data_IF_162769482713
#
_entry.id   IF_162769482713
#
_cell.length_a   1.000
_cell.length_b   1.000
_cell.length_c   1.000
_cell.angle_alpha   90.00
_cell.angle_beta   90.00
_cell.angle_gamma   90.00
#
_symmetry.space_group_name_H-M   'P 1'
#
loop_
_entity.id
_entity.type
_entity.pdbx_description
1 polymer ?
#
# COMPACT_ATOMS: atom_id res chain seq x y z
N UNK A 1 -46.80 -6.08 -23.70
CA UNK A 1 -45.92 -4.55 -24.13
C UNK A 1 -45.41 -4.61 -22.14
N UNK A 2 -45.62 -4.71 -21.37
CA UNK A 2 -45.24 -5.27 -20.01
C UNK A 2 -43.96 -5.24 -19.70
N UNK A 3 -43.71 -6.76 -20.20
CA UNK A 3 -42.43 -7.47 -19.76
C UNK A 3 -41.56 -7.00 -20.83
N UNK A 4 -41.69 -6.42 -21.94
CA UNK A 4 -39.88 -5.84 -22.43
C UNK A 4 -39.26 -4.78 -21.29
N UNK A 5 -40.64 -3.74 -21.22
CA UNK A 5 -40.32 -2.76 -19.82
C UNK A 5 -39.55 -3.21 -19.00
N UNK A 6 -40.18 -3.91 -18.08
CA UNK A 6 -39.40 -4.91 -16.92
C UNK A 6 -38.12 -4.98 -17.22
N UNK A 7 -37.65 -5.39 -18.75
CA UNK A 7 -35.92 -6.67 -19.01
C UNK A 7 -35.29 -4.96 -19.50
N UNK A 8 -35.89 -3.64 -19.71
CA UNK A 8 -34.78 -2.38 -19.61
C UNK A 8 -34.61 -1.61 -18.65
N UNK A 9 -35.76 -1.59 -17.23
CA UNK A 9 -35.51 -1.46 -15.89
C UNK A 9 -34.71 -2.06 -15.13
N UNK A 10 -34.16 -3.63 -15.43
CA UNK A 10 -32.88 -4.10 -14.52
C UNK A 10 -31.95 -4.03 -15.56
N UNK A 11 -31.77 -3.56 -16.54
CA UNK A 11 -30.25 -3.18 -17.37
C UNK A 11 -30.05 -1.74 -16.68
N UNK A 12 -30.57 -1.04 -16.18
CA UNK A 12 -30.33 0.19 -15.68
C UNK A 12 -30.02 0.80 -14.52
N UNK A 13 -30.06 -1.01 -13.44
CA UNK A 13 -29.63 -1.12 -12.25
C UNK A 13 -28.23 -1.11 -11.74
N UNK A 14 -27.33 -1.45 -13.13
CA UNK A 14 -26.09 -2.41 -13.19
C UNK A 14 -25.19 -1.60 -12.76
N UNK A 15 -25.21 -0.45 -13.42
CA UNK A 15 -24.28 0.59 -13.56
C UNK A 15 -23.72 1.52 -12.53
N UNK A 16 -23.96 1.46 -11.33
CA UNK A 16 -24.05 2.52 -10.20
C UNK A 16 -22.81 1.58 -9.01
N UNK A 17 -21.98 0.88 -9.58
CA UNK A 17 -21.12 0.10 -8.72
C UNK A 17 -19.57 -0.01 -9.13
N UNK A 18 -19.14 0.68 -10.06
CA UNK A 18 -17.47 1.18 -10.73
C UNK A 18 -17.17 2.27 -10.05
N UNK A 19 -17.50 2.66 -9.01
CA UNK A 19 -15.98 3.42 -8.08
C UNK A 19 -15.51 2.90 -7.08
N UNK A 20 -14.20 2.84 -7.27
CA UNK A 20 -13.33 2.24 -6.11
C UNK A 20 -13.63 3.27 -4.69
N UNK A 21 -13.00 2.87 -3.62
CA UNK A 21 -13.32 3.62 -2.32
C UNK A 21 -12.39 4.67 -2.46
N UNK A 22 -12.91 6.24 -2.45
CA UNK A 22 -11.57 6.86 -2.36
C UNK A 22 -11.16 7.10 -0.95
N UNK A 23 -10.10 7.45 -1.51
CA UNK A 23 -9.58 7.81 0.30
C UNK A 23 -10.28 8.53 1.11
N UNK A 24 -10.55 9.74 0.39
CA UNK A 24 -11.31 10.88 1.19
C UNK A 24 -12.31 10.63 1.60
N UNK A 25 -13.09 9.16 1.81
CA UNK A 25 -14.17 8.57 2.54
C UNK A 25 -13.66 8.76 3.95
N UNK A 26 -13.02 8.53 4.61
CA UNK A 26 -12.43 8.12 5.96
C UNK A 26 -11.44 9.40 6.04
N UNK A 27 -11.59 10.93 5.61
CA UNK A 27 -11.51 12.25 6.49
C UNK A 27 -12.15 12.25 7.88
N UNK A 28 -12.77 11.98 7.89
CA UNK A 28 -13.40 11.74 9.56
C UNK A 28 -12.71 10.89 10.92
N UNK A 29 -12.28 9.87 10.12
CA UNK A 29 -11.76 8.77 11.30
C UNK A 29 -10.41 9.55 11.78
N UNK A 30 -10.28 8.60 12.78
CA UNK A 30 -9.35 9.05 14.33
C UNK A 30 -8.68 7.88 14.23
N UNK A 31 -7.47 7.73 14.67
CA UNK A 31 -6.50 8.48 15.03
C UNK A 31 -6.20 9.21 13.36
N UNK A 32 -6.15 10.53 13.17
CA UNK A 32 -5.29 11.19 12.15
C UNK A 32 -4.06 10.87 12.16
N UNK A 33 -3.92 10.15 10.51
CA UNK A 33 -2.14 9.61 9.94
C UNK A 33 -1.34 11.07 9.30
N UNK A 34 -0.22 11.08 10.71
CA UNK A 34 0.94 12.24 9.75
C UNK A 34 1.76 11.36 9.45
N UNK A 35 2.33 10.98 8.14
CA UNK A 35 2.76 9.94 7.70
C UNK A 35 4.15 10.59 7.72
N UNK A 36 4.89 11.77 7.97
CA UNK A 36 5.98 11.73 8.45
C UNK A 36 6.17 11.37 10.09
N UNK A 37 5.04 11.95 10.47
CA UNK A 37 5.08 11.09 11.82
C UNK A 37 5.63 10.03 12.03
N UNK A 38 4.93 9.22 11.88
CA UNK A 38 4.41 7.47 12.04
C UNK A 38 5.44 7.47 11.57
N UNK A 39 6.47 7.34 10.75
CA UNK A 39 7.59 6.80 9.97
C UNK A 39 8.90 7.43 10.15
N UNK A 40 8.91 8.49 10.78
CA UNK A 40 10.18 9.16 11.62
C UNK A 40 10.61 8.69 12.45
N UNK A 41 11.61 7.91 13.10
CA UNK A 41 11.93 6.87 14.28
C UNK A 41 12.09 5.20 13.58
N UNK A 42 12.29 4.51 14.40
CA UNK A 42 12.13 2.80 14.11
C UNK A 42 10.83 2.24 14.17
N UNK A 43 9.73 1.42 13.37
CA UNK A 43 9.17 0.77 12.74
C UNK A 43 9.24 0.01 12.70
N UNK A 44 8.73 -1.43 13.51
CA UNK A 44 9.01 -2.77 13.08
C UNK A 44 7.66 -3.17 12.31
N UNK A 45 7.68 -4.27 11.48
CA UNK A 45 6.45 -4.75 10.51
C UNK A 45 6.73 -6.40 10.42
N UNK A 46 5.17 -6.78 10.06
CA UNK A 46 5.18 -8.57 10.50
C UNK A 46 4.33 -8.41 9.49
N UNK A 47 4.75 -9.18 7.87
CA UNK A 47 3.58 -9.73 6.72
C UNK A 47 4.02 -10.75 6.30
N UNK A 48 3.24 -11.13 5.61
CA UNK A 48 2.81 -12.52 4.68
C UNK A 48 2.49 -11.81 2.89
N UNK A 49 3.10 -12.90 2.13
CA UNK A 49 2.28 -12.70 0.68
C UNK A 49 1.69 -13.93 0.41
N UNK A 50 0.68 -13.68 -0.61
CA UNK A 50 -0.45 -14.29 -0.78
C UNK A 50 -0.47 -14.57 -1.81
N UNK A 51 -0.29 -15.55 -2.93
CA UNK A 51 -0.92 -15.82 -3.89
C UNK A 51 -2.60 -15.60 -4.45
N UNK A 52 -3.43 -15.11 -5.35
CA UNK A 52 -4.51 -14.98 -5.77
C UNK A 52 -5.58 -16.19 -5.06
N UNK A 53 -4.57 -17.46 -4.74
CA UNK A 53 -5.01 -18.82 -4.51
C UNK A 53 -5.72 -18.82 -2.96
N UNK A 54 -5.34 -17.43 -2.15
CA UNK A 54 -4.95 -17.61 -0.95
C UNK A 54 -3.78 -18.41 -0.37
N UNK A 55 -3.21 -18.89 -1.46
CA UNK A 55 -1.79 -19.61 -0.67
C UNK A 55 -0.81 -18.71 0.03
N UNK A 56 -0.48 -18.64 0.91
CA UNK A 56 0.63 -18.01 1.54
C UNK A 56 2.09 -18.75 1.18
N UNK A 57 2.65 -17.69 0.52
CA UNK A 57 4.13 -18.23 -0.05
C UNK A 57 5.13 -18.36 0.70
N UNK A 58 4.89 -16.91 1.42
CA UNK A 58 6.28 -16.09 1.91
C UNK A 58 5.44 -15.54 3.46
N UNK A 59 6.44 -15.48 4.23
CA UNK A 59 6.17 -14.57 5.58
C UNK A 59 7.45 -13.60 5.89
N UNK A 60 7.31 -12.53 6.19
CA UNK A 60 8.71 -11.55 5.76
C UNK A 60 8.10 -10.73 7.57
N UNK A 61 9.65 -10.49 8.04
CA UNK A 61 9.56 -9.42 8.90
C UNK A 61 10.35 -8.14 8.84
N UNK A 62 10.00 -6.60 8.93
CA UNK A 62 10.74 -5.76 8.07
C UNK A 62 11.45 -4.63 9.57
N UNK A 63 12.27 -4.25 9.32
CA UNK A 63 13.02 -3.31 10.66
C UNK A 63 13.07 -1.62 9.55
N UNK A 64 12.09 -0.66 9.93
CA UNK A 64 12.04 0.37 8.93
C UNK A 64 12.49 1.48 9.75
N UNK A 65 13.61 2.27 9.84
CA UNK A 65 14.19 3.10 10.13
C UNK A 65 14.03 4.55 9.05
N UNK A 66 13.45 5.42 9.98
CA UNK A 66 12.88 6.53 8.90
C UNK A 66 13.82 8.01 9.85
N UNK A 67 14.32 8.69 9.09
CA UNK A 67 14.66 10.05 9.00
C UNK A 67 14.21 11.31 8.20
N UNK A 68 13.91 12.47 8.52
CA UNK A 68 13.96 13.93 7.62
C UNK A 68 14.93 14.18 7.09
N UNK A 69 15.48 14.34 5.83
CA UNK A 69 16.18 15.55 5.09
C UNK A 69 15.40 16.33 4.50
N UNK A 70 15.70 17.87 5.77
CA UNK A 70 14.52 18.78 5.50
C UNK A 70 13.08 18.49 4.60
N UNK A 71 12.63 18.31 3.74
CA UNK A 71 10.81 17.90 3.50
C UNK A 71 11.07 16.66 2.95
N UNK A 72 12.37 15.95 2.55
CA UNK A 72 12.21 14.62 2.71
C UNK A 72 11.74 13.98 3.40
N UNK A 73 11.20 12.80 3.58
CA UNK A 73 11.17 11.53 4.70
C UNK A 73 12.03 10.74 3.92
N UNK A 74 13.05 9.94 4.62
CA UNK A 74 14.04 9.12 4.43
C UNK A 74 13.82 7.74 4.79
N UNK A 75 13.56 6.14 4.62
CA UNK A 75 13.18 5.39 4.93
C UNK A 75 13.53 3.97 4.58
N UNK A 76 14.62 3.51 5.26
CA UNK A 76 15.44 2.46 5.42
C UNK A 76 14.72 1.52 5.63
N UNK A 77 14.44 0.27 4.91
CA UNK A 77 13.61 -0.93 4.88
C UNK A 77 14.44 -1.71 4.78
N UNK A 78 14.90 -2.72 6.08
CA UNK A 78 15.19 -4.08 6.03
C UNK A 78 14.58 -5.43 6.40
N UNK A 79 14.43 -6.29 5.22
CA UNK A 79 13.55 -7.23 5.06
C UNK A 79 14.17 -8.56 5.03
N UNK A 80 13.35 -9.39 6.02
CA UNK A 80 13.95 -10.72 6.40
C UNK A 80 12.84 -11.69 5.78
N UNK A 81 12.79 -12.65 5.24
CA UNK A 81 11.98 -13.40 4.58
C UNK A 81 12.05 -14.84 5.32
N UNK A 82 10.72 -15.75 5.27
CA UNK A 82 11.22 -16.89 5.89
C UNK A 82 12.09 -17.98 4.86
N UNK A 83 12.28 -18.02 3.87
CA UNK A 83 13.08 -18.98 2.96
C UNK A 83 14.53 -18.24 3.14
N UNK A 84 15.08 -17.20 4.32
CA UNK A 84 16.31 -16.60 4.85
C UNK A 84 16.66 -15.41 3.69
N UNK A 85 15.92 -15.59 2.59
CA UNK A 85 16.36 -13.70 1.54
C UNK A 85 16.53 -12.76 2.44
N UNK A 86 17.33 -11.82 2.23
CA UNK A 86 17.26 -10.31 3.01
C UNK A 86 17.22 -9.82 1.81
N UNK A 87 16.27 -8.54 2.11
CA UNK A 87 16.60 -7.43 0.91
C UNK A 87 16.75 -6.11 1.71
N UNK A 88 16.64 -4.80 1.03
CA UNK A 88 16.59 -3.90 1.47
C UNK A 88 15.74 -2.71 0.64
N UNK A 89 15.05 -1.55 0.82
CA UNK A 89 14.41 -1.01 -0.04
C UNK A 89 14.99 0.53 0.76
N UNK A 90 15.14 1.50 0.07
CA UNK A 90 15.43 2.89 0.66
C UNK A 90 13.83 3.68 0.04
N UNK A 91 13.24 3.98 0.65
CA UNK A 91 12.27 5.08 0.15
C UNK A 91 12.59 6.45 0.57
N UNK A 92 12.40 7.71 -0.42
CA UNK A 92 12.31 8.86 -0.71
C UNK A 92 11.18 9.63 -0.52
N UNK A 93 10.79 9.88 0.08
CA UNK A 93 9.15 10.46 0.54
C UNK A 93 9.03 12.11 0.69
N UNK A 94 7.87 12.77 -0.72
CA UNK A 94 8.36 14.09 -0.49
C UNK A 94 7.10 14.93 -0.49
N UNK A 95 6.62 15.50 0.07
CA UNK A 95 5.13 16.13 -0.45
C UNK A 95 4.87 16.77 -1.61
N UNK A 96 3.85 16.22 -1.47
CA UNK A 96 3.05 17.05 -3.19
C UNK A 96 1.67 17.82 -3.40
N UNK A 97 1.56 18.51 -2.21
CA UNK A 97 0.48 19.06 -1.56
C UNK A 97 -0.13 18.61 -0.39
N UNK A 98 -1.45 18.91 -0.16
CA UNK A 98 -2.42 18.87 0.89
C UNK A 98 -2.44 17.15 1.14
N UNK A 99 -2.44 16.57 1.97
CA UNK A 99 -2.40 15.34 1.92
C UNK A 99 -1.36 14.04 1.13
N UNK A 100 -0.95 14.92 0.06
CA UNK A 100 -0.46 14.01 -1.04
C UNK A 100 1.18 13.69 -1.08
N UNK A 101 1.40 12.96 -1.35
CA UNK A 101 2.80 12.09 -1.13
C UNK A 101 3.94 11.87 -2.73
N UNK A 102 4.71 11.92 -3.10
CA UNK A 102 5.45 11.52 -4.30
C UNK A 102 6.80 10.50 -3.08
N UNK A 103 6.95 9.35 -3.65
CA UNK A 103 8.10 8.71 -3.65
C UNK A 103 9.08 8.06 -4.62
N UNK A 104 10.25 7.67 -4.33
CA UNK A 104 11.09 7.02 -5.31
C UNK A 104 11.92 5.90 -4.37
N UNK A 105 12.42 5.19 -5.35
CA UNK A 105 13.16 3.58 -4.38
C UNK A 105 13.92 3.29 -5.62
N UNK A 106 15.07 2.28 -5.10
CA UNK A 106 15.77 1.81 -6.16
C UNK A 106 15.14 1.00 -7.23
N UNK A 107 13.75 0.08 -6.68
CA UNK A 107 13.05 -0.58 -7.47
C UNK A 107 12.04 -0.11 -7.39
N UNK A 108 11.19 0.80 -7.64
CA UNK A 108 10.28 1.35 -8.24
C UNK A 108 10.39 2.38 -9.41
N UNK A 109 9.62 1.56 -10.48
CA UNK A 109 9.56 2.07 -11.91
C UNK A 109 8.90 3.50 -11.96
N UNK A 110 9.21 4.56 -11.92
CA UNK A 110 9.20 6.10 -12.00
C UNK A 110 8.78 6.63 -10.39
N UNK A 111 7.97 6.99 -10.03
CA UNK A 111 7.71 7.74 -8.87
C UNK A 111 6.10 6.43 -8.31
N UNK A 112 6.13 6.81 -7.10
CA UNK A 112 5.26 6.34 -6.05
C UNK A 112 4.09 7.21 -5.99
N UNK A 113 2.98 7.25 -5.75
CA UNK A 113 1.96 8.63 -5.38
C UNK A 113 1.19 7.84 -4.12
N UNK A 114 1.18 8.92 -3.39
CA UNK A 114 0.30 8.73 -1.97
C UNK A 114 -1.07 9.99 -1.42
N UNK A 115 -1.75 9.79 -1.65
CA UNK A 115 -2.65 9.88 -0.69
C UNK A 115 -3.23 9.73 0.80
N UNK A 116 -3.37 10.55 1.61
CA UNK A 116 -3.54 10.32 3.02
C UNK A 116 -4.83 11.11 3.45
N UNK A 117 -5.66 10.78 3.75
CA UNK A 117 -6.77 11.21 4.56
C UNK A 117 -7.25 10.86 5.80
N UNK A 118 -8.06 11.41 6.93
CA UNK A 118 -7.86 10.65 8.06
C UNK A 118 -6.92 9.74 8.67
N UNK A 119 -7.46 8.74 9.25
CA UNK A 119 -6.53 7.62 9.54
C UNK A 119 -6.06 6.67 8.23
N UNK A 120 -5.78 6.87 7.61
CA UNK A 120 -5.92 6.39 6.08
C UNK A 120 -5.04 6.81 5.14
N UNK A 121 -4.23 6.55 4.13
CA UNK A 121 -3.10 6.43 3.10
C UNK A 121 -3.62 5.24 2.11
N UNK A 122 -3.73 5.53 0.57
CA UNK A 122 -3.57 5.03 -0.41
C UNK A 122 -2.53 5.37 -1.17
N UNK A 123 -1.60 4.60 -1.35
CA UNK A 123 -0.23 4.59 -2.29
C UNK A 123 -0.20 3.95 -3.06
N UNK A 124 0.56 4.35 -4.43
CA UNK A 124 0.21 3.71 -5.36
C UNK A 124 1.45 3.48 -6.04
N UNK A 125 2.08 2.09 -6.69
CA UNK A 125 3.56 2.36 -7.24
C UNK A 125 3.64 1.16 -8.52
N UNK A 126 4.52 0.51 -9.22
CA UNK A 126 5.08 -0.21 -9.82
C UNK A 126 6.48 -0.32 -9.14
N UNK A 127 6.18 -1.97 -9.04
CA UNK A 127 7.48 -2.49 -7.91
C UNK A 127 8.40 -3.29 -9.26
N UNK A 128 9.54 -3.43 -9.52
CA UNK A 128 10.19 -4.26 -10.16
C UNK A 128 10.61 -5.69 -9.37
N UNK A 129 10.44 -7.00 -9.74
CA UNK A 129 10.89 -7.57 -9.27
C UNK A 129 10.96 -8.69 -9.99
N UNK A 130 12.35 -9.39 -9.67
CA UNK A 130 13.44 -10.16 -10.17
C UNK A 130 12.98 -11.80 -9.73
N UNK A 131 12.45 -12.63 -10.32
CA UNK A 131 11.59 -13.61 -10.26
C UNK A 131 12.69 -15.14 -11.08
N UNK A 132 13.12 -15.73 -10.85
CA UNK A 132 13.84 -16.37 -11.62
C UNK A 132 15.28 -16.34 -12.65
N UNK A 133 15.52 -14.73 -12.42
CA UNK A 133 16.37 -14.15 -12.75
C UNK A 133 15.80 -13.22 -13.96
N UNK A 134 14.66 -13.41 -13.98
CA UNK A 134 13.47 -12.59 -15.02
C UNK A 134 12.99 -10.94 -14.31
N UNK A 135 13.42 -10.22 -14.93
CA UNK A 135 12.68 -8.86 -14.20
C UNK A 135 11.07 -8.36 -14.81
N UNK A 136 9.88 -8.57 -13.40
CA UNK A 136 8.38 -8.22 -13.63
C UNK A 136 8.13 -6.80 -13.22
N UNK A 137 7.82 -6.37 -14.22
CA UNK A 137 7.00 -4.84 -13.22
C UNK A 137 5.39 -5.27 -13.07
N UNK A 138 5.23 -4.99 -11.51
CA UNK A 138 3.79 -5.45 -11.58
C UNK A 138 3.47 -3.97 -10.40
N UNK A 139 2.02 -3.79 -10.65
CA UNK A 139 1.31 -2.52 -9.91
C UNK A 139 0.81 -2.83 -9.06
N UNK A 140 1.12 -2.25 -7.66
CA UNK A 140 0.88 -2.11 -5.88
C UNK A 140 -0.03 -0.79 -6.14
N UNK A 141 -1.48 -1.72 -5.42
CA UNK A 141 -2.21 -0.76 -4.57
C UNK A 141 -2.56 -1.15 -3.38
N UNK A 142 -1.58 0.02 -3.07
CA UNK A 142 -1.43 0.04 -0.88
C UNK A 142 -2.19 0.47 -0.51
N UNK A 143 -3.19 0.11 0.81
CA UNK A 143 -4.55 0.79 1.51
C UNK A 143 -3.60 0.51 2.69
N UNK A 144 -3.34 1.43 3.56
CA UNK A 144 -2.65 1.75 4.85
C UNK A 144 -3.65 2.09 5.62
N UNK A 145 -4.06 1.82 6.81
CA UNK A 145 -4.79 2.11 8.12
C UNK A 145 -4.08 2.23 9.22
N UNK A 146 -4.46 3.63 9.95
CA UNK A 146 -3.93 3.97 11.39
C UNK A 146 -4.77 3.19 12.01
N UNK A 147 -4.65 2.08 13.25
CA UNK A 147 -5.51 1.57 13.78
C UNK A 147 -5.74 2.11 15.44
N UNK A 148 -4.88 2.55 15.74
CA UNK A 148 -3.66 3.04 16.92
C UNK A 148 -3.22 4.16 16.91
N UNK A 149 -2.09 4.62 18.00
CA UNK A 149 -0.74 5.35 17.89
C UNK A 149 0.01 5.24 17.69
N UNK A 150 0.56 3.46 17.28
CA UNK A 150 1.29 2.52 17.23
C UNK A 150 0.96 1.48 16.31
N UNK A 151 -0.07 1.27 16.03
CA UNK A 151 -0.30 -0.13 14.95
C UNK A 151 -1.02 0.74 13.48
N UNK A 152 -0.28 0.48 12.78
CA UNK A 152 -0.75 0.32 10.98
C UNK A 152 -0.83 -0.82 9.99
N UNK A 153 -2.26 -1.57 9.76
CA UNK A 153 -2.65 -2.42 9.17
C UNK A 153 -2.11 -1.45 7.74
N UNK A 154 -1.78 -2.66 6.75
CA UNK A 154 -1.74 -2.27 5.10
C UNK A 154 -2.01 -3.85 4.98
N UNK A 155 -3.06 -3.87 3.70
CA UNK A 155 -3.34 -4.17 2.66
C UNK A 155 -2.97 -3.74 1.28
N UNK A 156 -1.55 -4.71 0.42
CA UNK A 156 -1.47 -4.47 -0.96
C UNK A 156 -2.22 -5.07 -1.54
N UNK A 157 -2.49 -4.69 -3.05
CA UNK A 157 -3.21 -6.20 -4.11
C UNK A 157 -1.77 -5.63 -4.99
N UNK A 158 -1.46 -6.62 -5.56
CA UNK A 158 -0.54 -6.94 -7.00
C UNK A 158 -0.99 -7.23 -8.16
N UNK A 159 -1.02 -6.94 -9.46
CA UNK A 159 -1.73 -6.66 -10.51
C UNK A 159 -0.33 -6.61 -11.77
N UNK A 160 -0.47 -7.54 -12.63
CA UNK A 160 0.25 -7.61 -13.65
C UNK A 160 -1.04 -7.12 -14.78
N UNK A 161 -0.71 -6.17 -15.87
CA UNK A 161 -1.44 -6.18 -16.96
C UNK A 161 -2.70 -6.62 -16.56
N UNK A 162 -3.49 -5.82 -15.43
CA UNK A 162 -5.01 -5.64 -15.14
C UNK A 162 -5.20 -6.78 -14.23
N UNK A 163 -4.41 -7.79 -14.07
CA UNK A 163 -4.63 -9.54 -13.29
C UNK A 163 -4.03 -9.71 -12.07
N UNK A 164 -5.24 -9.39 -10.77
CA UNK A 164 -4.27 -9.92 -9.90
C UNK A 164 -3.28 -10.73 -9.75
N UNK A 165 -2.15 -10.93 -9.40
CA UNK A 165 -1.00 -11.86 -9.21
C UNK A 165 -0.94 -12.43 -7.79
N UNK A 166 -1.41 -11.74 -6.52
CA UNK A 166 -0.98 -11.54 -5.27
C UNK A 166 -1.32 -10.78 -4.13
N UNK A 167 -1.33 -10.48 -2.91
CA UNK A 167 -1.69 -10.16 -2.30
C UNK A 167 -0.50 -9.66 -1.20
N UNK A 168 -0.29 -8.56 -0.57
CA UNK A 168 0.50 -8.79 0.98
C UNK A 168 -0.44 -8.03 1.98
N UNK A 169 -0.09 -9.02 2.89
CA UNK A 169 -0.95 -8.03 4.21
C UNK A 169 0.46 -8.60 5.24
N UNK A 170 0.39 -6.88 5.55
CA UNK A 170 1.24 -6.07 6.56
C UNK A 170 1.05 -5.68 7.36
N UNK A 171 1.43 -5.23 9.00
CA UNK A 171 1.17 -5.18 10.32
C UNK A 171 2.62 -4.15 10.59
N UNK A 172 2.22 -2.85 11.12
CA UNK A 172 3.06 -2.04 11.31
C UNK A 172 3.10 -1.68 12.63
N UNK A 173 3.68 -2.05 13.21
CA UNK A 173 4.57 -1.43 15.05
C UNK A 173 5.38 -0.23 15.09
N UNK A 174 4.92 0.62 15.79
CA UNK A 174 5.90 1.90 15.88
C UNK A 174 6.67 1.63 17.00
N UNK A 175 7.55 1.24 17.21
CA UNK A 175 8.33 1.49 19.23
C UNK A 175 7.73 2.59 19.78
N UNK A 176 6.95 2.43 21.38
CA UNK A 176 6.87 2.98 21.83
C UNK A 176 7.53 4.27 22.24
N UNK A 177 7.20 5.42 22.61
CA UNK A 177 8.18 5.88 23.13
C UNK A 177 7.72 6.14 24.99
#
# INVERSE_FOLDING_TARGET
MLRKWMLMLFAGLVLSGCGGVPVTRYSQEEPKLDLRHYFTGRVEAWGMFQKRSGEVTKRFTVVIDGHSEGEVLVMHEAFSYSDGTKQVREWRLRPDGPGRWKGTAGDVVGEAYGEVSGNSLHWNYVLRLLVDGTEYDVSLDDWMYLIDKQTMANRSSMTKLGVEVGQITLFFRKAGK
#
